data_IF_811363218554
#
_entry.id   IF_811363218554
#
_cell.length_a   1.000
_cell.length_b   1.000
_cell.length_c   1.000
_cell.angle_alpha   90.00
_cell.angle_beta   90.00
_cell.angle_gamma   90.00
#
_symmetry.space_group_name_H-M   'P 1'
#
loop_
_entity.id
_entity.type
_entity.pdbx_description
1 polymer ?
#
# COMPACT_ATOMS: atom_id res chain seq x y z
N UNK A 1 7.13 27.43 -7.38
CA UNK A 1 7.60 26.08 -7.38
C UNK A 1 7.90 25.22 -5.97
N UNK A 2 7.34 23.96 -6.03
CA UNK A 2 7.07 23.23 -4.42
C UNK A 2 8.48 22.98 -4.80
N UNK A 3 9.45 23.20 -3.25
CA UNK A 3 10.58 22.39 -3.07
C UNK A 3 10.44 21.07 -3.36
N UNK A 4 11.11 20.45 -3.88
CA UNK A 4 11.10 19.05 -3.90
C UNK A 4 12.37 18.52 -2.77
N UNK A 5 12.26 18.65 -1.32
CA UNK A 5 12.96 18.34 -0.54
C UNK A 5 13.59 16.71 -0.50
N UNK A 6 15.32 16.48 -0.74
CA UNK A 6 15.93 15.53 -0.52
C UNK A 6 14.92 14.94 0.38
N UNK A 7 14.51 13.51 0.82
CA UNK A 7 14.09 13.38 1.75
C UNK A 7 15.12 12.22 2.30
N UNK A 8 15.85 12.64 3.20
CA UNK A 8 17.12 12.08 3.81
C UNK A 8 16.45 10.16 3.98
N UNK A 9 17.54 9.38 4.65
CA UNK A 9 17.22 8.25 4.73
C UNK A 9 15.91 7.74 5.46
N UNK A 10 14.80 7.21 4.67
CA UNK A 10 13.40 6.61 5.65
C UNK A 10 13.48 5.75 5.94
N UNK A 11 13.60 6.11 7.22
CA UNK A 11 13.28 4.30 8.29
C UNK A 11 12.47 3.38 7.37
N UNK A 12 12.98 2.30 7.68
CA UNK A 12 12.41 1.17 7.05
C UNK A 12 10.83 1.10 7.95
N UNK A 13 10.31 1.38 9.10
CA UNK A 13 9.84 1.05 9.75
C UNK A 13 8.60 2.27 9.34
N UNK A 14 8.97 3.51 8.52
CA UNK A 14 7.58 4.36 8.06
C UNK A 14 7.56 4.01 7.00
N UNK A 15 8.36 3.07 6.06
CA UNK A 15 7.83 2.22 4.96
C UNK A 15 6.90 1.24 5.10
N UNK A 16 7.08 0.61 6.06
CA UNK A 16 5.93 -0.19 6.54
C UNK A 16 4.80 0.00 6.51
N UNK A 17 4.85 1.08 7.90
CA UNK A 17 3.54 2.01 8.35
C UNK A 17 2.94 2.81 7.14
N UNK A 18 3.50 2.95 5.98
CA UNK A 18 2.62 3.41 4.92
C UNK A 18 2.01 2.76 4.24
N UNK A 19 3.19 1.90 3.40
CA UNK A 19 2.46 0.50 2.76
C UNK A 19 1.27 -0.24 3.93
N UNK A 20 0.96 -0.13 4.88
CA UNK A 20 0.32 -0.67 5.38
C UNK A 20 -0.97 0.00 5.38
N UNK A 21 -0.82 1.93 5.92
CA UNK A 21 -1.71 2.56 5.37
C UNK A 21 -2.63 2.35 3.76
N UNK A 22 -1.55 2.58 2.81
CA UNK A 22 -2.20 1.91 2.10
C UNK A 22 -2.53 1.02 1.62
N UNK A 23 -2.32 -0.49 2.06
CA UNK A 23 -3.28 -1.78 2.00
C UNK A 23 -4.83 -0.99 2.64
N UNK A 24 -4.64 -0.42 4.02
CA UNK A 24 -5.85 -0.44 4.43
C UNK A 24 -6.84 0.87 3.71
N UNK A 25 -6.45 1.43 3.11
CA UNK A 25 -7.27 2.37 2.23
C UNK A 25 -7.52 1.39 1.32
N UNK A 26 -7.10 0.19 0.31
CA UNK A 26 -7.21 -0.19 -0.91
C UNK A 26 -8.26 -0.70 -0.41
N UNK A 27 -8.56 -1.41 0.69
CA UNK A 27 -9.45 -2.45 0.86
C UNK A 27 -10.76 -1.69 1.27
N UNK A 28 -10.91 -0.32 1.46
CA UNK A 28 -12.05 0.58 1.67
C UNK A 28 -12.52 0.63 0.39
N UNK A 29 -11.20 1.07 -0.55
CA UNK A 29 -11.75 2.21 -1.69
C UNK A 29 -11.96 1.31 -2.41
N UNK A 30 -11.21 -0.26 -2.59
CA UNK A 30 -11.61 -1.18 -3.94
C UNK A 30 -13.07 -1.67 -3.86
N UNK A 31 -13.25 -1.78 -2.33
CA UNK A 31 -14.29 -2.41 -2.03
C UNK A 31 -15.79 -1.78 -3.12
N UNK A 32 -15.83 -0.08 -2.82
CA UNK A 32 -16.61 1.16 -3.24
C UNK A 32 -16.67 1.04 -5.31
N UNK A 33 -15.37 0.97 -5.15
CA UNK A 33 -15.01 1.04 -6.80
C UNK A 33 -15.63 -0.51 -7.27
N UNK A 34 -15.56 -1.63 -7.19
CA UNK A 34 -16.21 -3.12 -6.95
C UNK A 34 -17.79 -2.54 -7.12
N UNK A 35 -18.27 -2.45 -6.03
CA UNK A 35 -19.36 -2.14 -6.04
C UNK A 35 -20.19 -0.94 -7.22
N UNK A 36 -19.51 0.02 -7.56
CA UNK A 36 -20.00 0.82 -8.53
C UNK A 36 -19.35 0.47 -9.87
N UNK A 37 -19.14 -0.94 -9.81
CA UNK A 37 -19.14 -1.68 -11.01
C UNK A 37 -17.18 -0.91 -12.05
N UNK A 38 -17.10 0.02 -11.43
CA UNK A 38 -15.52 0.55 -12.19
C UNK A 38 -14.66 -0.47 -11.49
N UNK A 39 -14.31 -1.23 -11.17
CA UNK A 39 -13.38 -1.95 -10.65
C UNK A 39 -14.05 -3.67 -10.87
N UNK A 40 -12.97 -4.64 -11.20
CA UNK A 40 -13.58 -5.96 -11.44
C UNK A 40 -12.74 -6.36 -9.75
N UNK A 41 -13.78 -7.49 -9.16
CA UNK A 41 -13.54 -8.27 -7.86
C UNK A 41 -11.99 -8.73 -7.82
N UNK A 42 -11.10 -9.35 -9.05
CA UNK A 42 -10.58 -10.48 -9.10
C UNK A 42 -9.42 -9.15 -9.13
N UNK A 43 -9.64 -7.85 -10.16
CA UNK A 43 -8.23 -6.73 -10.36
C UNK A 43 -8.17 -6.07 -8.77
N UNK A 44 -9.23 -5.95 -7.56
CA UNK A 44 -9.08 -5.88 -6.67
C UNK A 44 -8.51 -6.48 -5.65
N UNK A 45 -9.04 -7.68 -5.61
CA UNK A 45 -7.92 -8.93 -5.31
C UNK A 45 -6.50 -9.09 -5.02
N UNK A 46 -6.11 -9.29 -6.43
CA UNK A 46 -5.09 -8.88 -6.92
C UNK A 46 -4.20 -7.88 -6.77
N UNK A 47 -4.21 -6.90 -6.14
CA UNK A 47 -3.93 -5.64 -6.03
C UNK A 47 -3.88 -5.32 -4.77
N UNK A 48 -4.99 -5.87 -3.92
CA UNK A 48 -4.40 -5.75 -2.52
C UNK A 48 -3.40 -6.74 -1.56
N UNK A 49 -3.87 -8.62 -2.46
CA UNK A 49 -2.64 -9.56 -2.60
C UNK A 49 -1.20 -8.60 -2.71
N UNK A 50 -1.08 -8.33 -3.65
CA UNK A 50 0.48 -7.19 -4.08
C UNK A 50 1.22 -6.37 -2.50
N UNK A 51 0.12 -5.78 -2.39
CA UNK A 51 0.18 -4.74 -1.51
C UNK A 51 0.63 -5.48 -0.17
N UNK A 52 -0.12 -6.48 0.34
CA UNK A 52 -0.08 -7.41 1.44
C UNK A 52 1.05 -8.28 1.40
N UNK A 53 1.79 -8.43 0.31
CA UNK A 53 3.01 -9.23 -0.03
C UNK A 53 4.28 -7.95 0.49
N UNK A 54 4.16 -6.82 -0.40
CA UNK A 54 5.23 -5.83 -0.14
C UNK A 54 5.15 -5.43 1.39
N UNK A 55 4.15 -5.07 2.17
CA UNK A 55 4.18 -5.04 3.57
C UNK A 55 4.69 -6.20 4.08
N UNK A 56 4.87 -7.56 4.05
CA UNK A 56 5.44 -8.82 4.38
C UNK A 56 7.09 -8.85 4.33
N UNK A 57 7.23 -8.57 2.94
CA UNK A 57 8.81 -8.42 2.38
C UNK A 57 9.59 -7.24 3.51
N UNK A 58 8.71 -6.03 3.40
CA UNK A 58 9.30 -5.05 4.25
C UNK A 58 9.99 -5.45 5.51
N UNK A 59 8.91 -6.23 6.55
CA UNK A 59 8.63 -6.16 7.69
C UNK A 59 10.28 -7.43 8.04
N UNK A 60 9.94 -8.41 6.96
CA UNK A 60 11.07 -9.19 6.96
C UNK A 60 11.99 -8.66 6.94
N UNK A 61 12.54 -8.03 5.74
CA UNK A 61 14.13 -7.39 5.44
C UNK A 61 13.91 -6.46 6.80
N UNK A 62 13.12 -5.61 7.81
CA UNK A 62 13.75 -5.34 8.65
C UNK A 62 13.90 -6.35 9.95
N UNK A 63 13.70 -7.77 9.41
CA UNK A 63 14.08 -8.57 11.36
C UNK A 63 12.62 -8.04 12.08
N UNK A 64 11.45 -7.25 11.70
CA UNK A 64 10.57 -7.23 12.70
C UNK A 64 9.38 -8.10 12.58
#
# INVERSE_FOLDING_TARGET
>A
MAQIIPIGTIPVTALIAEAQRELDMRRQVYWASVRAGTMRQADADKRIALMAAIVKRLTVTAAL
#
